data_IF_419738613966
#
_entry.id   IF_419738613966
#
_cell.length_a   1.000
_cell.length_b   1.000
_cell.length_c   1.000
_cell.angle_alpha   90.00
_cell.angle_beta   90.00
_cell.angle_gamma   90.00
#
_symmetry.space_group_name_H-M   'P 1'
#
loop_
_entity.id
_entity.type
_entity.pdbx_description
1 polymer ?
#
# COMPACT_ATOMS: atom_id res chain seq x y z
N UNK A 1 22.80 -29.60 6.42
CA UNK A 1 21.84 -28.04 6.91
C UNK A 1 22.14 -27.19 5.63
N UNK A 2 22.04 -27.25 4.41
CA UNK A 2 22.36 -26.35 3.27
C UNK A 2 21.54 -25.61 2.87
N UNK A 3 19.63 -26.04 3.55
CA UNK A 3 18.39 -25.19 3.40
C UNK A 3 18.33 -23.82 4.07
N UNK A 4 18.87 -23.79 5.75
CA UNK A 4 19.25 -22.78 7.09
C UNK A 4 20.04 -21.52 6.03
N UNK A 5 21.07 -22.21 6.02
CA UNK A 5 22.45 -21.17 5.12
C UNK A 5 21.78 -21.10 4.20
N UNK A 6 20.95 -21.16 2.91
CA UNK A 6 20.94 -20.40 2.13
C UNK A 6 19.49 -19.49 2.42
N UNK A 7 18.82 -19.82 3.15
CA UNK A 7 17.59 -19.21 4.19
C UNK A 7 18.19 -17.94 4.55
N UNK A 8 19.19 -17.80 5.88
CA UNK A 8 20.02 -17.06 6.22
C UNK A 8 21.24 -15.89 4.84
N UNK A 9 21.22 -16.26 4.26
CA UNK A 9 21.71 -15.81 3.36
C UNK A 9 20.61 -14.84 2.28
N UNK A 10 19.59 -15.56 2.05
CA UNK A 10 18.88 -14.50 1.48
C UNK A 10 18.13 -14.01 2.34
N UNK A 11 17.71 -14.18 3.34
CA UNK A 11 17.18 -13.00 4.33
C UNK A 11 18.28 -11.62 4.73
N UNK A 12 19.24 -12.41 4.89
CA UNK A 12 20.69 -11.29 4.99
C UNK A 12 20.19 -9.82 4.05
N UNK A 13 20.68 -10.37 2.44
CA UNK A 13 20.52 -9.94 1.85
C UNK A 13 19.40 -9.13 1.48
N UNK A 14 18.19 -9.61 1.62
CA UNK A 14 16.79 -9.02 1.23
C UNK A 14 16.67 -8.11 2.45
N UNK A 15 17.03 -8.01 3.48
CA UNK A 15 16.89 -7.07 4.41
C UNK A 15 17.99 -6.06 4.65
N UNK A 16 19.49 -5.93 4.15
CA UNK A 16 19.86 -5.23 3.48
C UNK A 16 19.72 -4.38 2.11
N UNK A 17 18.95 -4.91 1.58
CA UNK A 17 18.24 -4.52 0.44
C UNK A 17 16.84 -3.55 0.88
N UNK A 18 16.09 -3.89 1.65
CA UNK A 18 14.89 -3.16 2.96
C UNK A 18 15.43 -2.60 3.78
N UNK A 19 16.25 -2.17 4.07
CA UNK A 19 16.90 -1.23 5.05
C UNK A 19 16.32 -0.24 5.95
N UNK A 20 15.25 0.83 4.67
CA UNK A 20 15.04 1.49 4.82
C UNK A 20 13.53 1.60 5.00
N UNK A 21 12.87 0.18 4.89
CA UNK A 21 11.79 -0.51 4.63
C UNK A 21 11.47 -0.58 6.40
N UNK A 22 12.13 -0.96 6.79
CA UNK A 22 12.23 -1.28 8.64
C UNK A 22 12.54 -0.22 9.59
N UNK A 23 12.83 1.13 8.78
CA UNK A 23 12.78 2.25 9.57
C UNK A 23 11.54 3.15 9.24
N UNK A 24 11.08 3.32 8.12
CA UNK A 24 10.21 3.85 7.33
C UNK A 24 8.93 3.24 6.82
N UNK A 25 8.99 2.01 7.48
CA UNK A 25 7.80 0.95 6.97
C UNK A 25 7.04 0.83 5.55
N UNK A 26 5.88 1.00 4.88
CA UNK A 26 5.58 0.43 3.77
C UNK A 26 5.96 1.30 2.46
N UNK A 27 6.12 2.56 2.84
CA UNK A 27 6.47 3.87 2.20
C UNK A 27 8.06 3.74 1.87
N UNK A 28 8.36 3.23 2.32
CA UNK A 28 10.10 3.30 2.06
C UNK A 28 10.37 1.93 1.65
N UNK A 29 9.29 1.28 0.97
CA UNK A 29 9.74 -0.83 0.82
C UNK A 29 9.99 -0.15 -1.20
N UNK A 30 11.69 -0.71 -1.52
CA UNK A 30 12.10 -0.61 -2.54
C UNK A 30 11.61 -1.94 -3.51
N UNK A 31 11.32 -1.76 -4.49
CA UNK A 31 10.95 -2.68 -5.77
C UNK A 31 11.88 -3.79 -5.62
N UNK A 32 11.05 -4.97 -5.75
CA UNK A 32 12.64 -5.74 -5.27
C UNK A 32 11.89 -7.38 -5.96
N UNK A 33 12.16 -7.38 -7.21
CA UNK A 33 11.33 -8.98 -7.36
C UNK A 33 12.50 -9.79 -7.09
N UNK A 34 11.55 -11.02 -7.05
CA UNK A 34 12.38 -12.73 -6.71
C UNK A 34 13.63 -12.93 -7.40
N UNK A 35 13.47 -12.64 -9.03
CA UNK A 35 14.27 -13.14 -10.03
C UNK A 35 15.48 -11.95 -9.94
N UNK A 36 15.20 -10.64 -9.49
CA UNK A 36 16.54 -9.73 -9.26
C UNK A 36 17.57 -10.51 -7.71
N UNK A 37 16.68 -10.68 -6.99
CA UNK A 37 17.44 -11.08 -5.52
C UNK A 37 17.80 -12.88 -6.27
N UNK A 38 17.04 -13.69 -6.86
CA UNK A 38 17.97 -14.98 -7.36
C UNK A 38 18.84 -14.81 -8.03
N UNK A 39 18.97 -13.95 -8.44
CA UNK A 39 20.22 -13.94 -9.35
C UNK A 39 21.60 -13.21 -8.54
N UNK A 40 21.54 -11.97 -7.95
CA UNK A 40 22.34 -11.85 -6.96
C UNK A 40 22.91 -13.03 -5.46
N UNK A 41 21.65 -14.22 -5.30
CA UNK A 41 22.67 -15.19 -4.56
C UNK A 41 23.05 -16.79 -5.21
N UNK A 42 22.82 -16.50 -6.46
CA UNK A 42 22.97 -17.85 -7.00
C UNK A 42 21.89 -18.62 -7.48
N UNK A 43 21.10 -18.48 -6.71
CA UNK A 43 19.52 -19.36 -6.54
C UNK A 43 18.57 -19.08 -8.05
N UNK A 44 18.08 -20.19 -8.40
CA UNK A 44 16.93 -20.51 -8.96
C UNK A 44 15.98 -19.64 -8.33
N UNK A 45 14.97 -18.77 -9.17
CA UNK A 45 14.02 -18.04 -8.69
C UNK A 45 12.86 -18.78 -8.17
N UNK A 46 13.06 -19.97 -8.77
CA UNK A 46 11.70 -20.65 -8.01
C UNK A 46 12.19 -21.82 -6.95
N UNK A 47 13.02 -22.01 -6.49
CA UNK A 47 14.12 -21.85 -5.03
C UNK A 47 13.47 -20.67 -3.81
N UNK A 48 14.46 -19.65 -4.43
CA UNK A 48 13.85 -18.36 -3.56
C UNK A 48 12.34 -18.42 -3.51
N UNK A 49 11.29 -18.46 -4.02
CA UNK A 49 9.99 -18.57 -4.15
C UNK A 49 9.64 -19.46 -2.97
N UNK A 50 10.03 -20.45 -3.35
CA UNK A 50 10.27 -21.58 -2.13
C UNK A 50 10.44 -21.55 -0.90
N UNK A 51 11.40 -21.24 -0.46
CA UNK A 51 12.22 -20.66 0.66
C UNK A 51 11.10 -19.17 1.33
N UNK A 52 11.10 -18.49 1.14
CA UNK A 52 10.25 -17.61 1.57
C UNK A 52 8.55 -17.69 1.64
N UNK A 53 8.17 -18.78 1.13
CA UNK A 53 7.01 -18.77 1.12
C UNK A 53 6.53 -19.76 2.55
N UNK A 54 5.52 -19.45 3.34
CA UNK A 54 5.53 -19.80 5.05
C UNK A 54 6.28 -19.24 5.96
N UNK A 55 7.54 -18.09 5.14
CA UNK A 55 8.36 -17.79 6.60
C UNK A 55 7.54 -15.71 6.79
N UNK A 56 7.84 -15.93 8.10
CA UNK A 56 7.74 -15.06 8.58
C UNK A 56 9.05 -14.10 9.09
N UNK A 57 8.89 -13.07 9.37
CA UNK A 57 10.12 -11.52 9.72
C UNK A 57 9.37 -11.29 11.06
N UNK A 58 9.68 -11.54 12.19
CA UNK A 58 9.41 -10.92 13.41
C UNK A 58 10.20 -8.65 13.28
N UNK A 59 9.42 -8.11 13.20
CA UNK A 59 9.92 -6.65 13.25
C UNK A 59 9.77 -6.40 14.15
N UNK A 60 10.41 -4.71 14.47
CA UNK A 60 10.34 -3.47 16.10
C UNK A 60 8.50 -3.35 15.59
N UNK A 61 7.58 -3.24 14.25
CA UNK A 61 6.68 -3.27 14.12
C UNK A 61 5.53 -4.27 14.16
N UNK A 62 6.35 -5.51 14.08
CA UNK A 62 5.50 -6.76 14.21
C UNK A 62 5.76 -7.82 13.60
N UNK A 63 5.28 -8.73 13.13
CA UNK A 63 5.65 -10.03 12.61
C UNK A 63 4.49 -9.75 11.19
N UNK A 64 5.57 -10.15 9.98
CA UNK A 64 5.05 -9.50 8.69
C UNK A 64 5.90 -11.00 7.99
N UNK A 65 4.95 -11.44 6.50
CA UNK A 65 5.62 -12.60 5.75
C UNK A 65 5.82 -12.06 5.21
N UNK A 66 7.24 -12.47 4.96
CA UNK A 66 8.83 -12.73 4.27
C UNK A 66 8.73 -12.37 2.88
N UNK A 67 7.63 -13.01 2.42
CA UNK A 67 7.46 -12.38 0.81
C UNK A 67 6.45 -11.39 0.34
N UNK A 68 6.45 -10.42 1.69
CA UNK A 68 6.22 -8.92 1.57
C UNK A 68 7.36 -8.27 1.33
N UNK A 69 8.65 -8.35 1.35
CA UNK A 69 9.50 -7.70 1.06
C UNK A 69 9.93 -8.01 -0.61
N UNK A 70 9.46 -8.31 -1.37
CA UNK A 70 9.62 -8.94 -2.55
C UNK A 70 8.01 -7.96 -3.11
N UNK A 71 8.56 -6.91 -4.21
CA UNK A 71 7.38 -6.14 -4.77
C UNK A 71 7.54 -5.93 -6.60
N UNK A 72 6.55 -5.66 -6.61
CA UNK A 72 6.41 -5.33 -8.76
C UNK A 72 7.11 -3.87 -8.70
N UNK A 73 8.10 -3.73 -9.47
CA UNK A 73 8.43 -2.10 -9.70
C UNK A 73 7.06 -1.66 -10.52
N UNK A 74 6.50 -0.34 -9.98
CA UNK A 74 6.30 0.32 -11.04
C UNK A 74 6.97 1.46 -11.80
N UNK A 75 6.93 1.32 -12.69
CA UNK A 75 7.62 2.77 -13.51
C UNK A 75 6.79 3.90 -13.16
N UNK A 76 8.01 4.58 -12.99
CA UNK A 76 8.43 6.30 -12.58
C UNK A 76 8.70 7.10 -13.63
N UNK A 77 8.10 8.06 -14.45
CA UNK A 77 9.11 8.66 -14.90
C UNK A 77 10.36 9.80 -14.60
N UNK A 78 10.24 9.87 -13.16
CA UNK A 78 11.55 10.03 -12.39
C UNK A 78 12.65 9.11 -12.76
N UNK A 79 12.73 7.72 -13.33
CA UNK A 79 13.48 6.73 -13.21
C UNK A 79 13.56 6.08 -12.19
N UNK A 80 12.91 6.57 -10.96
CA UNK A 80 13.00 6.00 -9.28
C UNK A 80 11.88 5.09 -9.29
N UNK A 81 12.00 3.40 -9.92
CA UNK A 81 10.95 2.63 -9.58
C UNK A 81 10.27 2.70 -7.99
N UNK A 82 9.05 2.51 -8.12
CA UNK A 82 7.98 3.02 -7.03
C UNK A 82 7.39 1.61 -6.39
N UNK A 83 6.98 0.82 -5.65
CA UNK A 83 6.86 -0.34 -5.34
C UNK A 83 5.13 -0.46 -4.96
N UNK A 84 4.30 -1.26 -5.40
CA UNK A 84 3.04 -1.00 -4.91
C UNK A 84 2.40 -0.98 -3.37
N UNK A 85 2.87 -1.15 -3.05
CA UNK A 85 2.98 -1.10 -1.30
C UNK A 85 2.96 0.18 -0.89
N UNK A 86 4.64 1.31 -1.28
CA UNK A 86 4.44 2.43 -1.28
C UNK A 86 3.24 3.11 -1.93
N UNK A 87 2.91 2.71 -2.87
CA UNK A 87 1.68 3.71 -3.14
C UNK A 87 0.45 3.41 -2.97
N UNK A 88 0.02 2.04 -2.31
CA UNK A 88 -0.93 1.82 -1.38
C UNK A 88 -0.86 2.59 -0.07
N UNK A 89 0.19 2.75 0.54
CA UNK A 89 0.46 3.08 1.75
C UNK A 89 0.33 5.14 1.52
N UNK A 90 0.68 5.54 0.65
CA UNK A 90 0.27 6.82 0.09
C UNK A 90 -1.01 7.04 -0.28
N UNK A 91 -1.67 6.56 -0.92
CA UNK A 91 -3.47 6.36 -1.20
C UNK A 91 -3.83 6.42 0.34
N UNK A 92 -3.71 5.11 1.22
CA UNK A 92 -3.91 5.68 2.68
C UNK A 92 -4.05 6.46 3.14
N UNK A 93 -2.79 7.20 3.30
CA UNK A 93 -2.52 8.55 4.37
C UNK A 93 -3.19 9.77 3.54
N UNK A 94 -3.39 10.11 2.05
CA UNK A 94 -4.56 10.95 2.05
C UNK A 94 -5.70 10.73 1.79
N UNK A 95 -6.50 9.42 1.58
CA UNK A 95 -7.59 8.81 1.82
C UNK A 95 -7.72 9.19 3.44
N UNK A 96 -7.14 9.00 4.93
CA UNK A 96 -7.17 9.63 5.89
C UNK A 96 -7.62 10.85 6.17
N UNK A 97 -6.57 11.46 5.21
CA UNK A 97 -6.54 12.93 5.42
C UNK A 97 -7.56 13.43 4.54
N UNK A 98 -8.75 13.21 3.99
CA UNK A 98 -9.54 13.46 3.06
C UNK A 98 -10.30 14.00 3.84
N UNK A 99 -11.47 15.21 3.08
CA UNK A 99 -12.62 15.90 3.52
C UNK A 99 -14.37 14.98 3.55
N UNK A 100 -14.37 14.34 4.43
CA UNK A 100 -15.36 13.45 4.31
C UNK A 100 -16.82 14.28 3.23
N UNK A 101 -16.46 15.64 3.16
CA UNK A 101 -17.70 16.26 2.48
C UNK A 101 -17.47 16.22 0.87
N UNK A 102 -16.13 16.00 0.74
CA UNK A 102 -15.58 16.29 -0.75
C UNK A 102 -14.34 15.05 -0.33
N UNK A 103 -15.24 13.34 -0.94
CA UNK A 103 -13.73 12.68 -0.74
C UNK A 103 -13.45 12.51 -2.14
N UNK A 104 -12.18 12.30 -1.99
CA UNK A 104 -10.99 12.11 -3.21
C UNK A 104 -11.30 10.87 -4.25
N UNK A 105 -11.63 11.29 -5.51
CA UNK A 105 -12.10 10.54 -6.79
C UNK A 105 -10.60 10.02 -6.93
N UNK A 106 -10.50 8.62 -7.56
CA UNK A 106 -9.66 8.06 -8.08
C UNK A 106 -8.68 8.37 -8.95
N UNK A 107 -9.68 9.44 -9.98
CA UNK A 107 -8.80 10.56 -11.24
C UNK A 107 -8.02 11.37 -10.24
N UNK A 108 -8.32 12.27 -9.38
CA UNK A 108 -7.73 12.83 -8.38
C UNK A 108 -6.66 12.10 -7.63
N UNK A 109 -6.32 11.14 -6.88
CA UNK A 109 -5.32 10.50 -6.46
C UNK A 109 -4.81 10.07 -7.93
N UNK A 110 -5.02 9.57 -9.33
CA UNK A 110 -3.73 9.03 -9.89
C UNK A 110 -3.61 9.94 -10.35
N UNK A 111 -4.29 11.46 -10.64
CA UNK A 111 -3.01 12.65 -10.89
C UNK A 111 -2.21 13.01 -9.77
N UNK A 112 -2.37 13.07 -8.59
CA UNK A 112 -1.33 13.72 -7.53
C UNK A 112 0.02 12.52 -7.44
N UNK A 113 -0.58 10.84 -7.84
CA UNK A 113 0.14 9.92 -8.32
C UNK A 113 1.40 10.57 -9.44
N UNK A 114 0.87 10.91 -10.61
CA UNK A 114 1.57 11.16 -11.55
C UNK A 114 2.37 12.82 -10.97
N UNK A 115 1.74 13.45 -10.11
CA UNK A 115 2.44 14.78 -9.89
C UNK A 115 3.76 14.56 -9.06
N UNK A 116 3.84 12.93 -8.54
CA UNK A 116 4.94 13.14 -7.42
C UNK A 116 5.57 11.97 -8.92
N UNK A 117 5.28 11.56 -10.26
CA UNK A 117 6.30 10.99 -11.20
C UNK A 117 5.97 9.39 -10.97
N UNK A 118 4.87 9.08 -10.55
CA UNK A 118 4.28 7.52 -10.36
C UNK A 118 3.30 7.44 -11.67
N UNK A 119 3.47 6.91 -12.74
CA UNK A 119 2.77 7.02 -13.58
C UNK A 119 1.66 5.25 -13.26
N UNK A 120 0.40 5.61 -13.08
CA UNK A 120 0.02 4.32 -12.54
C UNK A 120 -1.68 4.74 -13.25
N UNK A 121 -2.57 3.71 -13.99
CA UNK A 121 -3.99 3.80 -14.66
C UNK A 121 -4.60 3.78 -13.80
N UNK A 122 -5.99 4.67 -13.90
CA UNK A 122 -7.16 4.85 -12.44
C UNK A 122 -7.61 3.24 -12.48
N UNK A 123 -7.64 2.48 -12.84
CA UNK A 123 -8.27 1.06 -13.13
C UNK A 123 -7.26 0.83 -11.96
N UNK A 124 -6.02 0.71 -11.73
CA UNK A 124 -4.93 -0.08 -11.00
C UNK A 124 -4.94 0.81 -9.33
N UNK A 125 -5.57 1.97 -9.16
CA UNK A 125 -6.02 3.13 -8.53
C UNK A 125 -7.32 2.31 -7.27
N UNK A 126 -8.06 2.25 -8.13
CA UNK A 126 -8.96 1.99 -8.39
C UNK A 126 -9.21 0.33 -6.97
N UNK A 127 -8.32 -0.62 -7.50
CA UNK A 127 -8.27 -1.95 -7.63
C UNK A 127 -7.22 -1.83 -6.00
N UNK A 128 -6.42 -0.85 -5.58
CA UNK A 128 -5.42 -0.42 -4.91
C UNK A 128 -6.20 0.19 -3.78
N UNK A 129 -7.49 1.09 -4.12
CA UNK A 129 -8.36 1.24 -3.14
C UNK A 129 -9.22 0.32 -2.53
N UNK A 130 -9.49 -0.42 -3.29
CA UNK A 130 -10.37 -1.53 -2.82
C UNK A 130 -10.01 -2.91 -1.75
N UNK A 131 -8.72 -2.64 -2.24
CA UNK A 131 -8.23 -3.56 -1.57
C UNK A 131 -7.59 -3.46 0.01
N UNK A 132 -7.56 -1.60 0.46
CA UNK A 132 -7.42 -1.18 1.35
C UNK A 132 -8.77 -0.95 2.13
N UNK A 133 -10.05 -1.47 1.57
CA UNK A 133 -11.44 -1.01 1.93
C UNK A 133 -12.33 -0.07 2.18
N UNK A 134 -11.34 0.90 1.44
CA UNK A 134 -12.06 2.33 0.98
C UNK A 134 -12.98 2.09 -0.06
N UNK A 135 -14.05 2.27 0.40
CA UNK A 135 -15.47 2.35 -0.74
C UNK A 135 -15.36 3.47 -1.50
N UNK A 136 -15.97 3.14 -3.03
CA UNK A 136 -16.30 3.92 -4.40
C UNK A 136 -16.51 5.29 -3.87
N UNK A 137 -16.07 6.71 -4.51
CA UNK A 137 -16.44 8.14 -4.59
C UNK A 137 -17.70 8.11 -4.30
N UNK A 138 -18.84 7.61 -5.16
CA UNK A 138 -20.51 7.45 -4.85
C UNK A 138 -20.78 7.21 -3.93
N UNK A 139 -20.55 5.97 -2.94
CA UNK A 139 -20.52 5.36 -2.04
C UNK A 139 -20.40 5.64 -0.73
N UNK A 140 -19.02 6.90 -0.66
CA UNK A 140 -18.30 7.72 0.63
C UNK A 140 -19.19 8.53 0.65
N UNK A 141 -20.18 9.10 -0.20
CA UNK A 141 -20.89 10.19 -0.01
C UNK A 141 -22.23 10.18 0.58
N UNK A 142 -22.66 8.93 0.36
CA UNK A 142 -24.19 8.58 0.90
C UNK A 142 -24.03 8.00 2.68
N UNK A 143 -22.57 8.04 3.01
CA UNK A 143 -22.60 7.45 4.20
C UNK A 143 -23.07 8.29 5.35
N UNK A 144 -23.84 9.28 5.24
CA UNK A 144 -23.93 10.47 6.37
C UNK A 144 -25.21 9.81 6.85
N UNK A 145 -24.96 9.11 8.53
CA UNK A 145 -26.61 9.24 8.99
C UNK A 145 -27.29 10.14 9.05
N UNK A 146 -28.73 10.36 8.60
CA UNK A 146 -29.26 10.89 8.54
C UNK A 146 -29.14 12.32 9.89
N UNK A 147 -28.99 13.28 9.48
CA UNK A 147 -29.22 14.53 10.36
C UNK A 147 -30.97 14.60 10.49
N UNK A 148 -31.18 13.72 11.58
CA UNK A 148 -33.10 13.95 12.37
C UNK A 148 -33.52 15.24 12.02
N UNK A 149 -34.96 15.98 11.74
CA UNK A 149 -35.09 16.59 11.29
C UNK A 149 -35.61 17.23 13.23
N UNK A 150 -35.25 18.13 13.68
CA UNK A 150 -35.36 18.66 15.06
C UNK A 150 -37.16 18.73 14.60
N UNK A 151 -37.95 18.12 15.53
CA UNK A 151 -39.70 18.35 15.55
C UNK A 151 -39.70 19.82 15.81
N UNK A 152 -40.28 20.63 14.81
CA UNK A 152 -40.86 22.30 14.97
C UNK A 152 -41.98 22.47 15.88
N UNK A 153 -41.42 23.06 16.97
CA UNK A 153 -42.53 23.75 18.22
C UNK A 153 -43.09 24.58 17.75
N UNK A 154 -44.04 24.15 17.17
CA UNK A 154 -45.61 24.85 17.21
C UNK A 154 -45.77 26.58 17.62
N UNK A 155 -45.93 27.28 16.82
CA UNK A 155 -46.33 28.72 17.06
C UNK A 155 -47.70 28.66 17.86
N UNK A 156 -47.46 29.07 19.33
CA UNK A 156 -48.42 29.78 19.99
C UNK A 156 -48.93 31.06 19.29
N UNK A 157 -50.33 30.88 19.34
CA UNK A 157 -51.09 32.45 18.97
C UNK A 157 -50.79 33.28 20.42
N UNK A 158 -50.28 34.80 19.96
CA UNK A 158 -50.44 35.90 21.08
C UNK A 158 -51.96 36.08 21.09
N UNK A 159 -52.25 36.44 22.37
CA UNK A 159 -53.20 37.29 23.37
C UNK A 159 -54.71 36.87 23.35
#
# INVERSE_FOLDING_TARGET
>A
TLRNESLLRLAQAVVDYQADYFTGGDACLRPLSLREMAGQIGLHESTVSRTVQGKYITTVRGIIPFRRLFSVSLETRTGTATSAAAVRARLRAWIDAEDPLHPLTDDTLTQRLSQEGVMIARRTVAKYREALGVPAFRDRTKSRPGTEPRPSEETSPCS
#
